data_IF_061254462101
#
_entry.id   IF_061254462101
#
_cell.length_a   1.000
_cell.length_b   1.000
_cell.length_c   1.000
_cell.angle_alpha   90.00
_cell.angle_beta   90.00
_cell.angle_gamma   90.00
#
_symmetry.space_group_name_H-M   'P 1'
#
loop_
_entity.id
_entity.type
_entity.pdbx_description
1 polymer ?
#
# COMPACT_ATOMS: atom_id res chain seq x y z
N UNK A 1 -7.10 16.55 -12.51
CA UNK A 1 -8.36 16.85 -11.65
C UNK A 1 -8.78 15.53 -11.28
N UNK A 2 -8.95 14.93 -9.96
CA UNK A 2 -9.02 13.62 -9.94
C UNK A 2 -10.59 13.54 -9.18
N UNK A 3 -11.65 13.53 -9.74
CA UNK A 3 -12.61 13.43 -8.70
C UNK A 3 -13.04 12.86 -8.03
N UNK A 4 -12.77 12.61 -6.63
CA UNK A 4 -13.13 11.86 -5.48
C UNK A 4 -14.62 12.28 -4.97
N UNK A 5 -15.25 11.11 -4.37
CA UNK A 5 -16.41 11.12 -4.23
C UNK A 5 -16.53 10.86 -2.76
N UNK A 6 -17.35 11.31 -1.73
CA UNK A 6 -17.46 10.61 -0.17
C UNK A 6 -18.72 9.70 -0.53
N UNK A 7 -18.53 8.54 -0.03
CA UNK A 7 -19.77 7.34 -0.20
C UNK A 7 -19.53 6.75 0.96
N UNK A 8 -20.86 5.87 1.66
CA UNK A 8 -20.77 4.96 2.48
C UNK A 8 -20.79 3.43 1.86
N UNK A 9 -19.58 3.07 2.36
CA UNK A 9 -18.68 1.80 2.15
C UNK A 9 -19.36 0.86 2.93
N UNK A 10 -19.66 -0.32 2.86
CA UNK A 10 -20.10 -1.57 4.29
C UNK A 10 -18.25 -2.46 4.04
N UNK A 11 -17.53 -2.38 5.09
CA UNK A 11 -16.59 -3.31 5.26
C UNK A 11 -16.72 -4.61 4.96
N UNK A 12 -16.03 -5.63 4.36
CA UNK A 12 -15.97 -6.73 3.88
C UNK A 12 -15.64 -7.56 5.54
N UNK A 13 -14.32 -7.04 6.07
CA UNK A 13 -14.36 -7.65 7.16
C UNK A 13 -15.04 -7.69 8.62
N UNK A 14 -15.76 -6.80 9.16
CA UNK A 14 -16.50 -6.36 10.19
C UNK A 14 -17.71 -6.19 9.81
N UNK A 15 -18.52 -5.79 8.55
CA UNK A 15 -19.74 -5.78 8.21
C UNK A 15 -20.06 -4.19 9.06
N UNK A 16 -19.47 -3.54 9.22
CA UNK A 16 -19.87 -2.08 9.48
C UNK A 16 -19.55 -1.03 8.17
N UNK A 17 -20.72 -0.19 8.53
CA UNK A 17 -20.52 0.68 7.31
C UNK A 17 -19.92 2.16 7.79
N UNK A 18 -19.04 2.59 6.82
CA UNK A 18 -18.34 4.16 7.29
C UNK A 18 -17.89 4.90 6.08
N UNK A 19 -17.59 5.97 5.93
CA UNK A 19 -17.70 6.89 5.10
C UNK A 19 -16.04 6.96 4.39
N UNK A 20 -15.78 6.33 3.21
CA UNK A 20 -14.90 6.74 2.39
C UNK A 20 -14.48 7.55 1.26
N UNK A 21 -13.61 7.99 0.68
CA UNK A 21 -13.42 8.12 -0.50
C UNK A 21 -13.41 7.61 -1.17
N UNK A 22 -14.15 7.69 -2.40
CA UNK A 22 -14.19 6.64 -4.14
C UNK A 22 -13.87 7.66 -4.74
N UNK A 23 -12.98 7.33 -5.38
CA UNK A 23 -11.96 7.52 -7.15
C UNK A 23 -13.23 7.41 -8.42
N UNK A 24 -13.43 8.48 -8.98
CA UNK A 24 -14.77 8.06 -9.75
C UNK A 24 -14.11 8.13 -11.25
N UNK A 25 -12.85 8.33 -11.74
CA UNK A 25 -11.97 8.28 -12.43
C UNK A 25 -10.54 7.69 -12.66
N UNK A 26 -10.17 6.35 -12.72
CA UNK A 26 -8.91 6.20 -12.98
C UNK A 26 -8.81 6.39 -14.43
N UNK A 27 -8.17 7.53 -14.91
CA UNK A 27 -7.62 7.50 -16.40
C UNK A 27 -6.49 6.80 -16.74
N UNK A 28 -6.54 5.45 -17.26
CA UNK A 28 -5.67 3.80 -17.65
C UNK A 28 -3.74 4.50 -17.44
N UNK A 29 -3.23 3.55 -16.57
CA UNK A 29 -2.33 3.72 -16.39
C UNK A 29 -1.56 3.12 -17.02
N UNK A 30 -1.19 3.96 -18.54
CA UNK A 30 -0.37 3.29 -19.61
C UNK A 30 0.75 2.76 -19.35
N UNK A 31 1.46 2.40 -20.50
CA UNK A 31 2.64 1.44 -19.96
C UNK A 31 3.95 2.73 -19.23
N UNK A 32 4.20 1.91 -18.25
CA UNK A 32 4.75 3.22 -17.31
C UNK A 32 6.29 2.70 -17.81
N UNK A 33 7.01 4.15 -17.78
CA UNK A 33 8.57 3.96 -17.84
C UNK A 33 9.32 3.61 -16.75
N UNK A 34 10.20 2.42 -16.25
CA UNK A 34 10.50 1.63 -15.42
C UNK A 34 11.16 2.69 -14.70
N UNK A 35 11.78 3.67 -14.79
CA UNK A 35 12.10 4.84 -13.88
C UNK A 35 11.53 6.08 -13.69
N UNK A 36 10.16 6.26 -13.49
CA UNK A 36 9.48 7.39 -13.27
C UNK A 36 8.87 7.06 -12.18
N UNK A 37 9.14 8.46 -10.85
CA UNK A 37 8.53 7.94 -9.58
C UNK A 37 6.43 8.59 -10.36
N UNK A 38 5.68 7.84 -9.55
CA UNK A 38 4.43 8.25 -10.15
C UNK A 38 4.18 9.91 -10.36
N UNK A 39 3.94 10.56 -11.40
CA UNK A 39 3.86 11.96 -11.88
C UNK A 39 3.25 12.31 -10.87
N UNK A 40 3.49 13.95 -11.02
CA UNK A 40 2.40 14.91 -9.81
C UNK A 40 1.20 14.72 -9.82
N UNK A 41 0.58 14.06 -10.46
CA UNK A 41 -1.35 13.91 -10.31
C UNK A 41 -1.42 12.35 -9.75
N UNK A 42 -0.58 11.47 -10.45
CA UNK A 42 -0.63 10.15 -9.54
C UNK A 42 0.11 10.21 -7.85
N UNK A 43 0.55 10.72 -7.92
CA UNK A 43 1.26 11.17 -6.03
C UNK A 43 0.33 11.49 -5.56
N UNK A 44 -0.47 12.67 -5.57
CA UNK A 44 -1.80 13.20 -5.03
C UNK A 44 -3.10 12.57 -4.89
N UNK A 45 -3.21 11.11 -5.88
CA UNK A 45 -3.98 10.03 -5.85
C UNK A 45 -3.99 9.56 -4.86
N UNK A 46 -2.46 8.90 -4.49
CA UNK A 46 -2.08 8.03 -3.46
C UNK A 46 -2.98 8.14 -2.33
N UNK A 47 -3.45 9.25 -1.55
CA UNK A 47 -3.64 9.39 -0.69
C UNK A 47 -5.74 9.34 -0.89
N UNK A 48 -5.85 8.51 -1.58
CA UNK A 48 -7.20 8.00 -2.14
C UNK A 48 -7.32 6.94 -2.75
N UNK A 49 -6.06 6.22 -3.35
CA UNK A 49 -5.66 4.47 -3.51
C UNK A 49 -6.30 3.50 -2.73
N UNK A 50 -6.40 3.54 -1.05
CA UNK A 50 -6.93 2.65 0.06
C UNK A 50 -7.50 3.51 0.79
N UNK A 51 -8.84 2.67 1.13
CA UNK A 51 -9.37 3.15 2.24
C UNK A 51 -9.68 2.23 3.33
N UNK A 52 -9.88 2.68 4.76
CA UNK A 52 -9.58 2.29 5.48
C UNK A 52 -10.73 2.11 6.26
N UNK A 53 -11.04 1.14 7.05
CA UNK A 53 -12.61 0.71 8.07
C UNK A 53 -11.81 1.08 9.30
N UNK A 54 -12.86 2.42 9.84
CA UNK A 54 -12.32 3.26 11.01
C UNK A 54 -12.75 1.87 12.40
N UNK A 55 -13.19 1.24 12.38
CA UNK A 55 -13.90 -0.05 13.49
C UNK A 55 -12.39 -0.88 13.26
N UNK A 56 -12.29 -1.70 12.23
CA UNK A 56 -11.54 -3.14 12.13
C UNK A 56 -10.19 -2.73 12.06
N UNK A 57 -9.84 -1.60 11.26
CA UNK A 57 -8.76 -1.09 10.44
C UNK A 57 -8.70 -1.63 8.95
N UNK A 58 -9.43 -2.56 8.60
CA UNK A 58 -9.55 -3.37 7.00
C UNK A 58 -8.89 -2.06 6.45
N UNK A 59 -7.69 -2.47 5.54
CA UNK A 59 -6.98 -1.54 4.21
C UNK A 59 -7.59 -2.20 3.09
N UNK A 60 -8.14 -1.91 2.05
CA UNK A 60 -8.44 -1.78 0.78
C UNK A 60 -8.39 -1.02 -0.38
N UNK A 61 -8.38 -1.24 -1.51
CA UNK A 61 -8.49 0.21 -2.50
C UNK A 61 -10.15 0.23 -2.19
N UNK A 62 -11.07 -1.30 -2.08
CA UNK A 62 -11.98 -1.03 -1.60
C UNK A 62 -12.80 -1.96 -0.54
N UNK A 63 -12.90 -1.09 0.50
CA UNK A 63 -13.55 -1.92 1.74
C UNK A 63 -14.28 -2.94 1.81
N UNK A 64 -15.45 -2.51 0.64
CA UNK A 64 -16.33 -3.73 0.52
C UNK A 64 -15.93 -4.99 -0.27
N UNK A 65 -14.87 -5.19 -0.89
CA UNK A 65 -14.28 -5.88 -1.44
C UNK A 65 -12.89 -7.08 -0.16
N UNK A 66 -13.17 -8.38 -0.56
CA UNK A 66 -12.31 -9.22 -0.03
C UNK A 66 -12.47 -9.99 -0.11
N UNK A 67 -11.35 -10.87 0.88
CA UNK A 67 -11.57 -12.75 0.59
C UNK A 67 -11.58 -12.78 2.59
N UNK A 68 -11.64 -14.23 2.53
CA UNK A 68 -12.29 -14.21 4.15
C UNK A 68 -10.60 -14.58 4.92
N UNK A 69 -9.86 -14.63 4.49
CA UNK A 69 -8.04 -14.97 5.01
C UNK A 69 -8.22 -13.31 5.05
N UNK A 70 -8.34 -11.96 4.61
CA UNK A 70 -7.83 -10.66 5.29
C UNK A 70 -8.70 -10.81 6.31
N UNK A 71 -10.62 -11.14 6.31
CA UNK A 71 -11.05 -10.60 7.53
C UNK A 71 -10.20 -11.50 8.71
N UNK A 72 -9.71 -13.08 8.25
CA UNK A 72 -9.40 -13.75 9.42
C UNK A 72 -7.29 -12.86 9.62
N UNK A 73 -7.19 -12.80 9.35
CA UNK A 73 -5.86 -11.50 9.37
C UNK A 73 -6.00 -10.47 10.40
N UNK A 74 -7.14 -9.79 9.67
CA UNK A 74 -7.25 -8.64 10.33
C UNK A 74 -7.49 -8.34 12.14
N UNK A 75 -8.43 -9.72 12.43
CA UNK A 75 -8.63 -10.05 13.56
C UNK A 75 -7.70 -10.24 14.83
N UNK A 76 -6.56 -10.66 13.90
CA UNK A 76 -4.77 -11.45 14.84
C UNK A 76 -4.66 -9.86 15.34
N UNK A 77 -4.40 -9.74 16.48
CA UNK A 77 -3.32 -9.48 17.59
C UNK A 77 -1.78 -8.90 16.17
N UNK A 78 -1.79 -9.63 15.76
CA UNK A 78 -0.26 -9.34 15.00
C UNK A 78 -0.74 -8.14 14.28
N UNK A 79 -1.88 -7.69 13.56
CA UNK A 79 -2.85 -6.87 12.99
C UNK A 79 -2.86 -5.67 13.57
N UNK A 80 -3.60 -5.63 14.84
CA UNK A 80 -3.67 -4.89 15.70
C UNK A 80 -2.35 -4.16 16.01
N UNK A 81 -1.33 -4.56 16.65
CA UNK A 81 0.21 -4.25 16.91
C UNK A 81 0.41 -3.17 15.76
N UNK A 82 0.05 -4.08 14.35
CA UNK A 82 0.74 -3.14 13.42
C UNK A 82 -0.38 -1.71 13.08
N UNK A 83 -1.12 -1.93 13.46
CA UNK A 83 -2.14 -1.04 13.20
C UNK A 83 -1.91 0.16 14.26
N UNK A 84 -1.64 -0.11 15.82
CA UNK A 84 -1.18 0.69 16.66
C UNK A 84 0.12 1.02 16.87
N UNK A 85 1.17 0.53 15.95
CA UNK A 85 2.29 0.74 16.08
C UNK A 85 2.87 2.54 15.67
N UNK A 86 4.34 2.68 15.54
CA UNK A 86 4.48 3.77 15.57
C UNK A 86 4.21 4.43 14.22
N UNK A 87 3.11 5.27 13.60
CA UNK A 87 3.46 5.46 11.95
C UNK A 87 3.77 7.63 11.71
N UNK A 88 4.63 7.58 11.14
CA UNK A 88 5.34 8.87 10.79
C UNK A 88 3.96 9.70 10.07
N UNK A 89 3.25 8.91 9.34
CA UNK A 89 1.73 9.05 8.75
C UNK A 89 0.84 7.87 8.87
N UNK A 90 -0.47 8.87 8.40
CA UNK A 90 -1.62 7.96 7.97
C UNK A 90 -2.04 7.21 6.75
N UNK A 91 -0.80 7.87 6.27
CA UNK A 91 -0.88 7.91 4.32
C UNK A 91 0.01 6.13 4.17
N UNK A 92 1.32 6.21 4.87
CA UNK A 92 1.85 5.43 5.10
C UNK A 92 1.65 4.10 5.72
N UNK A 93 0.70 4.72 6.94
CA UNK A 93 0.53 3.48 7.94
C UNK A 93 -0.56 2.68 7.01
N UNK A 94 -1.08 3.01 6.24
CA UNK A 94 -2.40 2.41 5.06
C UNK A 94 -1.31 1.69 4.01
N UNK A 95 -0.39 2.21 3.65
CA UNK A 95 0.14 1.10 2.67
C UNK A 95 1.00 0.05 3.47
N UNK A 96 1.45 0.43 4.53
CA UNK A 96 2.06 -0.67 5.18
C UNK A 96 1.33 -1.43 5.96
N UNK A 97 -0.14 -1.43 6.24
CA UNK A 97 -1.32 -2.40 6.69
C UNK A 97 -1.66 -3.07 5.81
N UNK A 98 -1.63 -2.48 4.25
CA UNK A 98 -2.12 -3.35 3.31
C UNK A 98 -0.91 -4.24 2.80
N UNK A 99 0.11 -3.71 2.51
CA UNK A 99 1.23 -4.38 2.38
C UNK A 99 1.19 -6.26 3.32
N UNK A 100 0.88 -5.44 4.42
CA UNK A 100 0.67 -6.53 5.23
C UNK A 100 -0.21 -8.17 5.43
N UNK A 101 -1.14 -7.37 4.69
CA UNK A 101 -2.79 -8.25 3.94
C UNK A 101 -2.70 -8.99 2.01
N UNK A 102 -1.52 -8.29 2.15
CA UNK A 102 -0.99 -8.62 0.70
C UNK A 102 0.08 -9.77 1.27
N UNK A 103 0.93 -9.51 1.48
CA UNK A 103 1.54 -10.81 1.96
C UNK A 103 0.95 -12.13 2.97
N UNK A 104 -0.22 -11.59 3.84
CA UNK A 104 -1.25 -12.70 4.29
C UNK A 104 -1.70 -13.40 3.46
N UNK A 105 -1.78 -12.78 1.72
CA UNK A 105 -2.29 -13.72 0.80
C UNK A 105 -1.43 -14.19 -0.30
N UNK A 106 -0.43 -14.72 0.00
CA UNK A 106 1.04 -14.88 -0.67
C UNK A 106 0.87 -13.92 -2.04
N UNK A 107 0.51 -12.61 -1.58
CA UNK A 107 0.46 -11.41 -3.05
C UNK A 107 1.97 -10.67 -2.65
N UNK A 108 2.83 -11.01 -2.59
CA UNK A 108 4.29 -10.72 -2.46
C UNK A 108 4.71 -9.93 -3.28
N UNK A 109 3.79 -9.50 -4.74
CA UNK A 109 4.31 -8.57 -5.53
C UNK A 109 3.85 -7.51 -5.19
N UNK A 110 2.33 -7.30 -4.55
CA UNK A 110 1.44 -6.26 -3.65
C UNK A 110 2.45 -6.27 -2.69
N UNK A 111 2.63 -6.66 -1.76
CA UNK A 111 3.23 -6.42 -0.50
C UNK A 111 4.30 -5.49 -0.65
N UNK A 112 5.31 -5.92 -2.07
CA UNK A 112 6.41 -5.53 -2.20
C UNK A 112 5.90 -3.43 -2.82
N UNK A 113 5.02 -3.12 -3.60
CA UNK A 113 4.63 -2.15 -4.31
C UNK A 113 3.99 -1.55 -3.30
N UNK A 114 3.04 -2.17 -2.57
CA UNK A 114 2.54 -0.84 -1.05
C UNK A 114 3.78 -0.43 -0.12
N UNK A 115 4.38 -1.36 0.09
CA UNK A 115 5.41 -0.90 0.74
C UNK A 115 6.61 0.26 0.22
N UNK A 116 6.67 0.07 -1.44
CA UNK A 116 7.41 0.90 -2.07
C UNK A 116 6.68 2.44 -1.83
N UNK A 117 5.16 2.34 -1.66
CA UNK A 117 4.17 3.71 -1.76
C UNK A 117 4.54 3.97 -0.23
N UNK A 118 4.92 3.41 0.74
CA UNK A 118 4.86 4.11 2.17
C UNK A 118 6.52 4.85 2.46
N UNK A 119 7.76 3.88 1.41
CA UNK A 119 8.91 4.24 1.02
C UNK A 119 8.89 5.76 0.65
N UNK A 120 8.20 6.17 -0.16
CA UNK A 120 7.69 7.38 -0.88
C UNK A 120 7.31 8.40 -0.09
N UNK A 121 6.37 7.91 0.65
CA UNK A 121 5.59 8.95 1.13
C UNK A 121 7.26 9.75 2.68
N UNK A 122 7.49 8.36 2.93
CA UNK A 122 8.74 8.91 3.97
C UNK A 122 9.94 10.03 3.24
N UNK A 123 9.70 9.65 1.96
CA UNK A 123 10.70 10.96 1.00
C UNK A 123 9.98 11.77 1.33
N UNK A 124 8.89 12.07 0.72
CA UNK A 124 8.10 13.48 0.53
C UNK A 124 8.14 14.05 2.02
N UNK A 125 7.92 12.95 3.30
CA UNK A 125 8.06 13.86 4.72
C UNK A 125 10.05 14.07 5.25
N UNK A 126 10.86 14.01 3.94
CA UNK A 126 12.13 13.91 4.20
C UNK A 126 12.56 12.85 5.37
N UNK A 127 11.84 11.79 5.41
CA UNK A 127 12.56 10.81 6.70
C UNK A 127 13.21 9.76 5.78
N UNK A 128 14.71 10.42 5.48
CA UNK A 128 15.65 9.42 4.52
C UNK A 128 16.22 8.36 5.20
N UNK A 129 15.78 7.84 5.83
CA UNK A 129 16.29 6.49 7.24
C UNK A 129 15.38 5.27 6.89
N UNK A 130 13.82 6.24 7.48
CA UNK A 130 12.75 5.57 7.25
C UNK A 130 12.25 4.62 5.39
N UNK A 131 12.58 6.05 4.68
CA UNK A 131 12.19 5.80 3.64
C UNK A 131 13.87 4.17 3.01
N UNK A 132 14.64 4.42 3.84
CA UNK A 132 15.61 3.58 3.31
C UNK A 132 15.51 1.82 4.22
N UNK A 133 14.93 1.79 5.03
CA UNK A 133 14.21 0.87 5.65
C UNK A 133 13.66 0.07 5.29
N UNK A 134 12.25 0.91 4.73
CA UNK A 134 11.10 0.71 3.98
C UNK A 134 11.11 -0.03 2.63
N UNK A 135 12.37 0.31 1.55
CA UNK A 135 12.85 -0.11 0.89
C UNK A 135 13.83 -1.48 0.94
N UNK A 136 14.55 -1.41 2.14
CA UNK A 136 15.10 -3.00 2.46
C UNK A 136 13.82 -4.29 2.61
N UNK A 137 12.70 -3.45 3.45
CA UNK A 137 11.76 -4.24 4.02
C UNK A 137 11.10 -4.70 2.71
N UNK A 138 10.64 -3.89 1.69
CA UNK A 138 9.82 -4.34 0.27
C UNK A 138 11.13 -5.29 -0.08
N UNK A 139 12.36 -5.03 -0.39
CA UNK A 139 13.35 -6.23 -1.36
C UNK A 139 13.09 -7.41 -1.14
N UNK A 140 12.98 -6.93 0.18
CA UNK A 140 12.40 -9.18 1.12
C UNK A 140 11.48 -9.64 0.48
N UNK A 141 10.35 -9.05 0.10
CA UNK A 141 9.15 -10.26 -0.34
C UNK A 141 9.46 -10.34 -1.60
N UNK A 142 10.45 -10.15 -2.63
CA UNK A 142 10.80 -10.92 -3.77
C UNK A 142 11.82 -11.74 -3.78
N UNK A 143 13.01 -11.65 -2.77
CA UNK A 143 13.60 -12.94 -2.76
C UNK A 143 13.70 -14.03 -2.66
N UNK A 144 14.46 -14.55 -3.70
CA UNK A 144 14.05 -16.25 -3.70
C UNK A 144 13.56 -16.65 -4.71
N UNK A 145 12.40 -15.89 -5.21
CA UNK A 145 11.19 -15.86 -6.11
C UNK A 145 11.86 -16.28 -7.87
N UNK A 146 11.13 -17.22 -7.84
CA UNK A 146 12.12 -17.97 -9.29
C UNK A 146 11.47 -17.15 -10.81
N UNK A 147 10.39 -16.76 -10.75
CA UNK A 147 9.45 -16.14 -11.92
C UNK A 147 9.12 -14.48 -10.77
N UNK A 148 9.60 -13.70 -11.59
CA UNK A 148 9.10 -12.00 -11.47
C UNK A 148 9.17 -11.17 -12.72
N UNK A 149 8.10 -10.71 -12.82
CA UNK A 149 8.38 -10.10 -14.13
C UNK A 149 9.19 -8.76 -14.23
N UNK A 150 9.88 -8.67 -15.32
CA UNK A 150 11.34 -7.50 -15.45
C UNK A 150 10.63 -6.73 -14.99
N UNK A 151 9.09 -5.83 -14.74
CA UNK A 151 9.26 -4.56 -14.43
C UNK A 151 9.66 -4.41 -13.05
N UNK A 152 9.38 -5.67 -11.63
CA UNK A 152 9.42 -5.95 -10.94
C UNK A 152 11.37 -5.95 -10.21
N UNK A 153 11.46 -6.81 -11.38
CA UNK A 153 13.09 -6.94 -11.26
C UNK A 153 13.78 -5.10 -11.38
N UNK A 154 13.44 -4.57 -12.25
CA UNK A 154 13.47 -2.93 -11.95
C UNK A 154 13.28 -2.05 -11.29
N UNK A 155 12.34 -2.33 -10.99
CA UNK A 155 11.87 -1.53 -9.55
C UNK A 155 12.30 -1.68 -8.48
N UNK A 156 12.68 -3.43 -7.89
CA UNK A 156 13.36 -3.84 -6.85
C UNK A 156 15.18 -3.45 -6.75
N UNK A 157 15.58 -3.72 -8.30
CA UNK A 157 17.10 -2.72 -8.02
C UNK A 157 17.29 -1.55 -7.71
N UNK A 158 15.87 -0.50 -8.39
CA UNK A 158 16.00 1.08 -8.22
C UNK A 158 15.99 1.02 -6.29
N UNK A 159 15.14 0.35 -6.18
CA UNK A 159 14.90 0.74 -4.82
C UNK A 159 15.77 0.13 -3.90
N UNK A 160 16.39 -0.90 -4.15
CA UNK A 160 17.80 -1.06 -3.59
C UNK A 160 19.16 -0.06 -3.56
N UNK A 161 19.17 0.59 -4.90
CA UNK A 161 19.86 1.67 -4.91
C UNK A 161 19.59 2.62 -4.06
N UNK A 162 18.59 3.15 -4.05
CA UNK A 162 18.27 4.33 -3.23
C UNK A 162 17.92 3.96 -1.86
N UNK A 163 18.28 2.51 -1.17
CA UNK A 163 18.23 2.24 0.18
C UNK A 163 20.05 2.59 0.94
N UNK A 164 20.81 2.55 -0.65
CA UNK A 164 21.94 2.32 0.16
C UNK A 164 22.98 3.35 -0.51
N UNK A 165 22.06 4.78 -0.93
CA UNK A 165 22.63 6.16 -0.99
C UNK A 165 22.45 6.70 -0.03
#
# INVERSE_FOLDING_TARGET
MTNDRKSNVRCFCCGQTSEQSVLLSTNEIGSRDIDQPPSGMERFNMSVWLQECPTCGYVAPDISDGDDRDRLFVQTERYAALREGPHFSRRASRFLLRAAIDFARDDFERAFVNTLYAARDADDCALGEVASGLRKIASRYLVGRSVISLDLQGMSLHALRRACS
#
